data_IF_375918572640
#
_entry.id   IF_375918572640
#
_cell.length_a   1.000
_cell.length_b   1.000
_cell.length_c   1.000
_cell.angle_alpha   90.00
_cell.angle_beta   90.00
_cell.angle_gamma   90.00
#
_symmetry.space_group_name_H-M   'P 1'
#
loop_
_entity.id
_entity.type
_entity.pdbx_description
1 polymer ?
#
# COMPACT_ATOMS: atom_id res chain seq x y z
N UNK A 1 -36.03 -1.10 -3.52
CA UNK A 1 -34.50 -0.58 -3.34
C UNK A 1 -34.01 -0.55 -2.25
N UNK A 2 -33.10 -1.73 -1.91
CA UNK A 2 -32.34 -1.52 -0.77
C UNK A 2 -31.08 -0.68 -1.10
N UNK A 3 -31.19 0.66 -0.09
CA UNK A 3 -30.19 1.28 -0.16
C UNK A 3 -28.68 0.11 -0.34
N UNK A 4 -27.73 -0.18 -0.73
CA UNK A 4 -26.66 -0.78 -1.42
C UNK A 4 -25.76 0.44 -0.16
N UNK A 5 -25.23 -0.64 0.99
CA UNK A 5 -24.40 -0.77 1.77
C UNK A 5 -23.37 0.11 1.25
N UNK A 6 -22.65 0.77 1.76
CA UNK A 6 -21.32 1.25 2.11
C UNK A 6 -19.97 0.30 1.77
N UNK A 7 -19.19 -0.12 0.76
CA UNK A 7 -18.34 -0.96 0.80
C UNK A 7 -17.71 -0.50 2.27
N UNK A 8 -16.95 -2.00 3.00
CA UNK A 8 -16.05 -1.64 4.11
C UNK A 8 -14.64 -0.80 4.37
N UNK A 9 -14.20 -0.79 2.91
CA UNK A 9 -13.15 0.15 2.46
C UNK A 9 -13.65 1.31 2.70
N UNK A 10 -14.60 2.05 2.98
CA UNK A 10 -14.87 3.21 2.92
C UNK A 10 -15.68 3.37 4.58
N UNK A 11 -15.56 2.33 5.42
CA UNK A 11 -15.87 2.39 6.50
C UNK A 11 -14.59 2.76 8.03
N UNK A 12 -14.90 3.13 8.98
CA UNK A 12 -14.63 3.35 10.16
C UNK A 12 -13.44 2.07 10.19
N UNK A 13 -12.08 2.26 11.06
CA UNK A 13 -11.48 1.43 11.51
C UNK A 13 -10.36 1.43 12.35
N UNK A 14 -10.55 0.84 13.46
CA UNK A 14 -9.63 0.81 14.95
C UNK A 14 -8.36 0.36 14.48
N UNK A 15 -6.74 1.07 14.07
CA UNK A 15 -5.83 1.03 14.26
C UNK A 15 -4.84 1.09 15.46
N UNK A 16 -4.38 0.40 15.68
CA UNK A 16 -3.50 0.03 17.06
C UNK A 16 -3.60 -1.07 17.67
N UNK A 17 -2.62 -1.31 18.66
CA UNK A 17 -2.67 -2.36 19.49
C UNK A 17 -4.00 -2.16 20.78
N UNK A 18 -3.83 -2.89 21.70
CA UNK A 18 -4.90 -3.15 22.89
C UNK A 18 -4.98 -1.52 24.14
N UNK A 19 -3.16 -1.04 23.71
CA UNK A 19 -2.74 0.22 24.56
C UNK A 19 -3.28 1.23 24.05
N UNK A 20 -3.29 1.60 22.41
CA UNK A 20 -3.15 3.01 22.39
C UNK A 20 -3.98 2.82 20.85
N UNK A 21 -5.44 2.09 20.71
CA UNK A 21 -6.06 2.72 19.36
C UNK A 21 -6.12 4.10 19.10
N UNK A 22 -6.23 3.99 17.67
CA UNK A 22 -6.30 5.29 16.77
C UNK A 22 -7.65 4.59 16.53
N UNK A 23 -8.77 5.70 15.97
CA UNK A 23 -10.14 5.49 15.84
C UNK A 23 -9.79 6.29 13.94
N UNK A 24 -9.59 5.20 13.02
CA UNK A 24 -9.51 5.61 11.11
C UNK A 24 -10.97 6.09 11.03
N UNK A 25 -11.03 6.92 9.95
CA UNK A 25 -12.60 7.51 9.17
C UNK A 25 -12.58 6.26 8.00
N UNK A 26 -11.94 5.95 7.57
CA UNK A 26 -11.93 4.90 6.72
C UNK A 26 -10.86 4.02 6.27
N UNK A 27 -10.51 3.04 5.59
CA UNK A 27 -9.25 1.80 5.74
C UNK A 27 -8.36 2.07 4.42
N UNK A 28 -8.57 3.13 4.13
CA UNK A 28 -7.88 4.25 2.84
C UNK A 28 -6.53 4.33 3.34
N UNK A 29 -5.20 4.05 3.56
CA UNK A 29 -4.13 4.43 4.05
C UNK A 29 -2.98 4.95 3.33
N UNK A 30 -2.22 6.11 3.34
CA UNK A 30 -0.55 6.32 2.65
C UNK A 30 0.54 5.28 2.84
N UNK A 31 0.53 4.64 1.71
CA UNK A 31 1.67 4.03 2.20
C UNK A 31 3.16 4.31 2.89
N UNK A 32 3.77 4.14 3.55
CA UNK A 32 4.82 5.19 4.78
C UNK A 32 6.43 4.63 2.81
N UNK A 33 6.39 6.09 2.44
CA UNK A 33 7.25 6.38 1.93
C UNK A 33 8.67 5.75 2.71
N UNK A 34 9.34 4.63 2.36
CA UNK A 34 10.99 4.20 3.04
C UNK A 34 11.20 3.61 2.37
N UNK A 35 12.70 3.27 1.66
CA UNK A 35 13.55 2.68 1.05
C UNK A 35 14.10 2.82 -0.27
N UNK A 36 14.64 3.72 -1.04
CA UNK A 36 15.94 3.39 -1.60
C UNK A 36 17.08 2.62 -1.18
N UNK A 37 17.47 1.46 -2.05
CA UNK A 37 18.69 0.44 -1.79
C UNK A 37 19.26 0.01 -2.72
N UNK A 38 19.15 1.30 -3.23
CA UNK A 38 19.77 1.31 -5.11
C UNK A 38 21.33 1.98 -4.94
N UNK A 39 21.90 2.10 -5.58
CA UNK A 39 23.39 2.94 -5.98
C UNK A 39 22.50 3.96 -6.73
N UNK A 40 23.21 5.07 -7.71
CA UNK A 40 22.69 6.01 -8.05
C UNK A 40 22.25 5.86 -9.56
N UNK A 41 22.33 4.84 -9.98
CA UNK A 41 21.81 4.13 -11.32
C UNK A 41 20.66 3.48 -11.49
N UNK A 42 20.50 3.43 -9.86
CA UNK A 42 18.96 2.65 -9.42
C UNK A 42 19.43 0.85 -9.39
N UNK A 43 20.30 0.47 -10.16
CA UNK A 43 20.73 -1.16 -10.11
C UNK A 43 21.09 -1.65 -8.98
N UNK A 44 20.08 -3.26 -8.62
CA UNK A 44 20.64 -3.28 -7.35
C UNK A 44 21.80 -4.19 -7.45
N UNK A 45 23.43 -3.79 -6.43
CA UNK A 45 24.42 -4.58 -6.63
C UNK A 45 24.53 -5.58 -5.51
N UNK A 46 25.82 -5.78 -5.31
CA UNK A 46 25.91 -7.33 -4.80
C UNK A 46 25.64 -7.28 -3.32
N UNK A 47 25.64 -6.15 -2.36
CA UNK A 47 25.18 -5.55 -1.39
C UNK A 47 23.66 -6.07 -0.95
N UNK A 48 23.32 -5.60 -1.86
CA UNK A 48 21.20 -5.82 -2.29
C UNK A 48 21.18 -7.21 -1.68
N UNK A 49 21.96 -8.42 -3.07
CA UNK A 49 21.62 -9.67 -3.31
C UNK A 49 22.30 -10.67 -1.84
N UNK A 50 23.43 -9.88 -1.48
CA UNK A 50 24.16 -10.33 0.07
C UNK A 50 23.20 -10.40 1.35
N UNK A 51 22.76 -8.91 1.01
CA UNK A 51 21.35 -8.59 2.37
C UNK A 51 20.10 -9.26 2.34
N UNK A 52 19.65 -9.78 1.19
CA UNK A 52 19.00 -10.46 1.35
C UNK A 52 19.33 -12.44 1.75
N UNK A 53 20.06 -12.49 0.60
CA UNK A 53 20.91 -14.01 1.22
C UNK A 53 21.04 -14.46 2.75
N UNK A 54 21.65 -13.50 3.37
CA UNK A 54 22.44 -13.24 4.72
C UNK A 54 20.65 -13.55 5.74
N UNK A 55 19.87 -13.12 5.23
CA UNK A 55 18.21 -13.11 5.88
C UNK A 55 17.35 -14.53 5.19
N UNK A 56 18.01 -15.18 4.15
CA UNK A 56 17.33 -16.74 4.24
C UNK A 56 17.84 -17.36 4.96
N UNK A 57 17.42 -18.17 5.80
CA UNK A 57 17.42 -19.41 6.68
C UNK A 57 17.46 -20.88 5.47
N UNK A 58 17.79 -21.91 6.07
CA UNK A 58 17.52 -23.28 5.45
C UNK A 58 16.22 -23.88 5.78
N UNK A 59 15.29 -23.82 4.93
CA UNK A 59 13.67 -23.71 4.99
C UNK A 59 12.83 -22.71 4.84
N UNK A 60 13.64 -21.09 4.18
CA UNK A 60 12.52 -20.09 4.23
C UNK A 60 11.61 -19.58 4.70
N UNK A 61 11.72 -19.97 6.27
CA UNK A 61 10.17 -19.45 6.80
C UNK A 61 10.60 -18.30 7.98
N UNK A 62 11.53 -17.21 7.74
CA UNK A 62 11.81 -16.19 8.39
C UNK A 62 10.70 -15.44 8.79
N UNK A 63 10.41 -15.34 7.71
CA UNK A 63 9.30 -14.09 7.63
C UNK A 63 8.12 -14.81 8.17
N UNK A 64 7.68 -16.16 7.96
CA UNK A 64 6.61 -17.09 8.75
C UNK A 64 6.85 -16.99 10.64
N UNK A 65 8.38 -17.54 10.56
CA UNK A 65 8.52 -17.33 11.96
C UNK A 65 8.67 -15.86 13.14
N UNK A 66 9.24 -14.71 12.23
CA UNK A 66 9.16 -13.45 12.68
C UNK A 66 7.50 -13.39 13.05
N UNK A 67 6.40 -12.85 11.53
CA UNK A 67 5.13 -12.88 11.74
C UNK A 67 4.63 -13.27 12.92
N UNK A 68 4.97 -14.61 13.23
CA UNK A 68 4.34 -15.26 14.52
C UNK A 68 4.76 -14.81 15.64
N UNK A 69 5.73 -14.52 16.05
CA UNK A 69 6.38 -14.11 16.99
C UNK A 69 6.32 -12.26 17.23
N UNK A 70 5.49 -11.78 15.97
CA UNK A 70 5.45 -10.48 15.93
C UNK A 70 3.73 -10.11 17.20
N UNK A 71 2.93 -11.32 17.66
CA UNK A 71 1.76 -11.27 17.69
C UNK A 71 2.06 -11.46 18.96
N UNK A 72 3.05 -11.83 19.69
CA UNK A 72 3.39 -11.84 21.15
C UNK A 72 3.34 -9.96 21.47
N UNK A 73 3.34 -8.97 20.69
CA UNK A 73 3.48 -7.69 20.87
C UNK A 73 2.23 -6.99 20.52
N UNK A 74 1.90 -5.52 21.08
CA UNK A 74 0.76 -5.53 21.17
C UNK A 74 0.84 -4.42 19.97
N UNK A 75 1.17 -4.62 18.50
CA UNK A 75 1.63 -3.67 17.58
C UNK A 75 0.45 -2.98 17.17
N UNK A 76 0.29 -1.51 16.27
CA UNK A 76 -0.73 -1.19 16.10
C UNK A 76 -1.26 -1.70 14.41
N UNK A 77 -0.19 -2.50 13.65
CA UNK A 77 -0.55 -3.44 12.76
C UNK A 77 1.12 -3.96 12.03
N UNK A 78 0.24 -4.75 11.21
CA UNK A 78 1.95 -5.22 10.63
C UNK A 78 1.56 -4.57 8.39
N UNK A 79 2.50 -3.98 8.27
CA UNK A 79 2.42 -3.76 7.03
C UNK A 79 2.92 -4.82 5.67
N UNK A 80 2.24 -5.03 4.92
CA UNK A 80 2.85 -6.28 4.17
C UNK A 80 2.90 -5.51 2.39
N UNK A 81 3.88 -5.81 1.90
CA UNK A 81 4.12 -5.04 0.51
C UNK A 81 4.11 -6.16 -0.83
N UNK A 82 2.75 -6.34 -1.60
CA UNK A 82 2.68 -7.42 -2.22
C UNK A 82 3.86 -7.26 -3.41
N UNK A 83 4.10 -8.89 -3.84
CA UNK A 83 5.43 -8.58 -4.74
C UNK A 83 4.62 -8.50 -6.56
N UNK A 84 3.70 -7.65 -6.30
CA UNK A 84 2.99 -7.08 -8.10
C UNK A 84 3.42 -5.78 -7.78
N UNK A 85 2.63 -5.42 -9.07
CA UNK A 85 2.53 -3.92 -9.90
C UNK A 85 3.94 -3.60 -10.52
N UNK A 86 4.90 -2.19 -10.19
CA UNK A 86 5.90 -2.33 -10.59
C UNK A 86 7.09 -3.20 -10.89
N UNK A 87 7.03 -4.37 -9.80
CA UNK A 87 8.09 -4.93 -9.14
C UNK A 87 7.64 -6.42 -10.08
N UNK A 88 8.46 -6.76 -11.17
CA UNK A 88 8.12 -8.20 -11.66
C UNK A 88 8.46 -9.36 -10.51
N UNK A 89 7.21 -10.00 -10.47
CA UNK A 89 7.24 -10.65 -9.30
C UNK A 89 8.69 -11.73 -9.55
N UNK A 90 9.47 -12.38 -8.62
CA UNK A 90 9.99 -13.42 -8.67
C UNK A 90 9.87 -14.84 -9.05
N UNK A 91 10.07 -15.63 -9.80
CA UNK A 91 10.00 -16.65 -10.48
C UNK A 91 9.16 -17.60 -9.51
N UNK A 92 9.33 -17.48 -8.35
CA UNK A 92 9.53 -18.44 -6.89
C UNK A 92 8.36 -17.52 -6.14
N UNK A 93 7.90 -16.10 -6.57
CA UNK A 93 6.86 -15.61 -5.96
C UNK A 93 5.41 -16.69 -5.40
N UNK A 94 4.96 -16.75 -4.23
CA UNK A 94 4.03 -17.55 -4.16
C UNK A 94 2.74 -17.05 -5.01
N UNK A 95 2.13 -17.73 -6.01
CA UNK A 95 0.69 -18.04 -6.21
C UNK A 95 -0.50 -16.67 -5.94
N UNK A 96 -0.73 -16.06 -6.21
CA UNK A 96 -2.10 -14.89 -5.45
C UNK A 96 -1.03 -14.75 -4.40
N UNK A 97 0.45 -13.81 -4.25
CA UNK A 97 0.86 -12.98 -3.49
C UNK A 97 1.08 -13.12 -2.00
N UNK A 98 1.76 -12.52 -1.39
CA UNK A 98 2.10 -13.14 0.42
C UNK A 98 1.34 -13.19 1.36
N UNK A 99 0.00 -11.70 0.98
CA UNK A 99 -0.99 -11.75 1.81
C UNK A 99 -1.95 -12.82 2.80
N UNK A 100 -2.21 -14.07 1.49
CA UNK A 100 -2.86 -15.32 1.66
C UNK A 100 -2.12 -16.38 2.69
N UNK A 101 -1.01 -15.61 2.80
CA UNK A 101 -0.08 -16.96 3.49
C UNK A 101 0.26 -15.98 5.12
N UNK A 102 0.13 -15.10 5.18
CA UNK A 102 0.68 -14.40 6.42
C UNK A 102 -0.52 -13.74 7.30
N UNK A 103 -1.83 -13.75 6.61
CA UNK A 103 -2.99 -12.95 7.37
C UNK A 103 -3.37 -14.57 7.95
N UNK A 104 -2.66 -16.01 8.02
CA UNK A 104 -3.34 -17.29 8.30
C UNK A 104 -2.19 -17.10 9.90
N UNK A 105 -1.15 -16.39 9.53
CA UNK A 105 -0.17 -16.68 11.14
C UNK A 105 -0.35 -15.18 11.69
N UNK A 106 -0.50 -14.05 11.43
CA UNK A 106 -0.47 -12.78 11.42
C UNK A 106 -1.78 -12.51 12.13
N UNK A 107 -2.11 -12.17 13.76
CA UNK A 107 -3.60 -12.15 14.17
C UNK A 107 -3.86 -11.13 14.37
N UNK A 108 -2.73 -10.03 14.24
CA UNK A 108 -3.69 -8.18 14.54
C UNK A 108 -3.82 -7.72 13.00
N UNK A 109 -3.54 -6.53 13.16
CA UNK A 109 -3.91 -5.82 11.89
C UNK A 109 -3.04 -5.46 10.63
N UNK A 110 -3.38 -5.61 9.54
CA UNK A 110 -2.91 -5.90 8.11
C UNK A 110 -3.59 -4.32 7.48
N UNK A 111 -2.12 -4.38 7.16
CA UNK A 111 -2.14 -3.01 5.57
C UNK A 111 -1.41 -3.80 4.35
N UNK A 112 -2.43 -3.98 3.96
CA UNK A 112 -1.62 -4.38 2.33
C UNK A 112 -1.46 -3.55 1.30
N UNK A 113 -0.44 -3.83 0.65
CA UNK A 113 0.13 -2.49 -0.49
C UNK A 113 0.67 -3.34 -1.71
N UNK A 114 1.09 -2.28 -2.65
CA UNK A 114 1.00 -2.91 -3.98
C UNK A 114 0.23 -3.30 -4.97
N UNK A 115 0.05 -2.34 -5.86
CA UNK A 115 -0.72 -2.64 -7.08
C UNK A 115 -1.96 -2.73 -6.69
N UNK A 116 -2.61 -2.63 -6.11
CA UNK A 116 -4.78 -2.47 -5.59
C UNK A 116 -5.00 -1.91 -6.75
N UNK A 117 -5.75 -2.07 -7.53
CA UNK A 117 -7.12 -0.95 -7.91
C UNK A 117 -8.09 -1.00 -6.90
N UNK A 118 -9.33 -0.04 -7.46
CA UNK A 118 -10.29 -0.03 -6.58
C UNK A 118 -11.13 -1.23 -6.10
N UNK A 119 -11.32 -2.16 -7.65
CA UNK A 119 -11.93 -3.61 -7.40
C UNK A 119 -11.41 -4.42 -6.13
N UNK A 120 -9.99 -4.55 -6.53
CA UNK A 120 -9.53 -5.09 -5.90
C UNK A 120 -9.29 -5.10 -4.75
N UNK A 121 -9.38 -3.75 -4.13
CA UNK A 121 -8.75 -2.87 -2.63
C UNK A 121 -10.15 -3.60 -1.88
N UNK A 122 -11.52 -3.30 -2.92
CA UNK A 122 -12.85 -3.71 -2.10
C UNK A 122 -12.79 -4.95 -1.86
N UNK A 123 -12.51 -5.33 -2.87
CA UNK A 123 -12.73 -6.98 -2.76
C UNK A 123 -11.84 -8.00 -1.40
N UNK A 124 -10.22 -7.14 -1.32
CA UNK A 124 -9.61 -7.88 -0.42
C UNK A 124 -10.02 -7.49 1.27
N UNK A 125 -10.45 -6.48 1.38
CA UNK A 125 -10.86 -5.98 2.59
C UNK A 125 -12.55 -6.76 2.79
N UNK A 126 -13.41 -6.46 1.52
CA UNK A 126 -14.24 -7.52 2.00
C UNK A 126 -14.37 -8.96 2.46
N UNK A 127 -13.58 -9.51 1.64
CA UNK A 127 -13.29 -10.92 2.28
C UNK A 127 -12.06 -10.91 3.34
N UNK A 128 -12.00 -10.00 4.31
CA UNK A 128 -10.91 -9.79 5.39
C UNK A 128 -9.74 -10.49 5.51
N UNK A 129 -9.52 -10.88 3.99
CA UNK A 129 -7.92 -10.74 3.88
C UNK A 129 -6.64 -9.69 4.07
N UNK A 130 -6.98 -8.11 4.19
CA UNK A 130 -6.40 -7.66 4.51
C UNK A 130 -7.75 -6.58 5.57
N UNK A 131 -7.16 -5.62 6.68
CA UNK A 131 -7.78 -4.43 7.52
C UNK A 131 -8.20 -3.52 6.59
N UNK A 132 -6.88 -2.73 6.04
CA UNK A 132 -6.67 -2.03 4.66
C UNK A 132 -5.99 -1.80 3.74
N UNK A 133 -6.20 -1.05 2.76
CA UNK A 133 -4.85 -1.25 1.68
C UNK A 133 -4.33 0.33 1.75
N UNK A 134 -2.99 -0.09 1.35
CA UNK A 134 -2.47 1.24 1.00
C UNK A 134 -2.28 1.62 -0.16
N UNK A 135 -2.66 3.21 -0.45
CA UNK A 135 -2.21 3.73 -1.82
C UNK A 135 -0.85 4.26 -1.84
N UNK A 136 -0.06 4.26 -3.26
CA UNK A 136 1.42 5.47 -2.56
C UNK A 136 1.21 6.18 -3.93
N UNK A 137 1.86 5.24 -5.64
CA UNK A 137 1.47 6.37 -6.62
C UNK A 137 0.07 6.51 -6.80
N UNK A 138 -1.35 6.53 -6.82
CA UNK A 138 -2.51 7.08 -6.85
C UNK A 138 -2.23 8.23 -6.21
N UNK A 139 -1.81 8.04 -4.54
CA UNK A 139 -2.10 9.22 -3.64
C UNK A 139 -0.81 10.58 -4.59
N UNK A 140 0.26 10.52 -5.26
CA UNK A 140 0.76 11.49 -5.42
C UNK A 140 -0.14 12.10 -6.78
N UNK A 141 -0.80 11.16 -7.43
CA UNK A 141 -1.87 12.82 -8.42
C UNK A 141 -3.24 12.93 -7.94
N UNK A 142 -3.32 12.50 -6.45
CA UNK A 142 -4.70 12.29 -6.34
C UNK A 142 -4.91 12.62 -5.31
N UNK A 143 -4.57 14.08 -4.58
CA UNK A 143 -5.03 14.53 -3.36
C UNK A 143 -5.77 14.18 -3.01
N UNK A 144 -7.44 14.10 -3.46
CA UNK A 144 -8.36 13.39 -2.82
C UNK A 144 -8.75 11.91 -3.39
N UNK A 145 -8.02 11.23 -3.32
CA UNK A 145 -7.73 9.83 -3.90
C UNK A 145 -9.32 9.05 -2.98
N UNK A 146 -9.02 9.23 -1.84
CA UNK A 146 -10.36 8.61 -1.02
C UNK A 146 -11.75 8.69 -1.77
N UNK A 147 -12.14 10.20 -2.06
CA UNK A 147 -13.01 10.71 -2.20
C UNK A 147 -13.40 9.90 -4.07
N UNK A 148 -12.65 9.39 -4.68
CA UNK A 148 -12.33 9.47 -6.27
C UNK A 148 -12.66 8.24 -6.23
N UNK A 149 -11.81 6.98 -5.31
CA UNK A 149 -12.02 5.56 -5.15
C UNK A 149 -13.74 5.25 -4.57
N UNK A 150 -13.97 6.39 -3.33
CA UNK A 150 -15.30 6.16 -2.85
C UNK A 150 -16.44 5.85 -4.01
N UNK A 151 -16.44 7.23 -4.82
CA UNK A 151 -17.34 7.60 -6.00
C UNK A 151 -17.01 6.75 -7.18
N UNK A 152 -16.16 6.11 -7.21
CA UNK A 152 -15.61 5.43 -8.54
C UNK A 152 -15.20 6.45 -9.32
N UNK A 153 -14.64 7.63 -9.26
CA UNK A 153 -14.74 8.81 -10.06
C UNK A 153 -13.45 8.67 -11.02
N UNK A 154 -13.14 9.23 -12.09
CA UNK A 154 -11.20 9.10 -12.51
C UNK A 154 -10.34 9.54 -11.84
N UNK A 155 -9.22 9.04 -12.00
CA UNK A 155 -7.81 8.93 -11.14
C UNK A 155 -7.08 9.95 -12.56
N UNK A 156 -6.57 11.22 -11.58
CA UNK A 156 -5.83 12.27 -12.31
C UNK A 156 -4.68 11.43 -12.75
N UNK A 157 -4.35 11.89 -14.17
CA UNK A 157 -2.85 10.38 -14.53
C UNK A 157 -1.59 11.40 -13.86
N UNK A 158 -0.88 10.33 -12.95
CA UNK A 158 0.38 10.77 -12.54
C UNK A 158 1.56 10.69 -13.95
N UNK A 159 2.57 12.00 -13.27
CA UNK A 159 3.48 12.29 -14.32
C UNK A 159 4.55 12.01 -13.69
N UNK A 160 5.44 10.56 -14.11
CA UNK A 160 6.25 9.84 -13.96
C UNK A 160 7.67 10.88 -13.83
N UNK A 161 7.92 12.03 -14.73
CA UNK A 161 8.88 12.71 -14.53
C UNK A 161 9.13 13.35 -13.56
N UNK A 162 7.94 13.79 -12.97
CA UNK A 162 8.13 14.71 -11.62
C UNK A 162 8.02 13.52 -10.66
N UNK A 163 7.84 12.49 -10.11
CA UNK A 163 7.82 11.56 -9.28
C UNK A 163 9.04 11.76 -8.68
N UNK A 164 10.12 11.94 -9.22
CA UNK A 164 11.49 12.96 -8.15
C UNK A 164 11.95 13.93 -9.27
N UNK A 165 11.95 15.37 -8.36
CA UNK A 165 11.79 16.52 -9.43
C UNK A 165 13.04 16.56 -10.08
N UNK A 166 12.98 17.01 -11.47
CA UNK A 166 14.21 17.40 -11.66
C UNK A 166 15.10 18.50 -11.40
N UNK A 167 16.23 19.01 -11.66
CA UNK A 167 16.40 20.16 -11.36
C UNK A 167 16.31 21.18 -12.04
N UNK A 168 16.00 22.38 -11.74
CA UNK A 168 15.60 23.39 -12.65
C UNK A 168 13.83 23.38 -12.58
N UNK A 169 13.24 22.49 -12.14
CA UNK A 169 11.78 22.22 -12.05
C UNK A 169 11.07 22.61 -10.88
N UNK A 170 10.36 23.55 -11.19
CA UNK A 170 9.77 24.38 -10.03
C UNK A 170 9.03 23.15 -9.21
N UNK A 171 9.08 23.45 -7.68
CA UNK A 171 9.05 22.54 -6.90
C UNK A 171 7.50 21.76 -6.60
N UNK A 172 6.47 22.97 -6.91
CA UNK A 172 5.03 22.91 -7.03
C UNK A 172 4.89 21.74 -8.51
N UNK A 173 5.82 21.77 -9.09
CA UNK A 173 5.35 20.58 -10.63
C UNK A 173 4.93 19.18 -10.41
N UNK A 174 3.86 18.49 -10.06
CA UNK A 174 3.81 17.27 -10.37
C UNK A 174 3.74 16.66 -9.06
N UNK A 175 3.83 17.91 -7.88
CA UNK A 175 3.49 17.52 -6.19
C UNK A 175 2.47 18.20 -5.94
N UNK A 176 2.25 19.08 -5.88
CA UNK A 176 1.09 20.30 -5.14
C UNK A 176 0.17 21.27 -6.13
N UNK A 177 0.51 20.53 -7.94
CA UNK A 177 -0.57 21.40 -8.79
C UNK A 177 -1.29 20.26 -9.18
N UNK A 178 -1.66 19.15 -8.69
CA UNK A 178 -2.77 17.92 -9.12
C UNK A 178 -4.01 18.53 -8.47
N UNK A 179 -5.14 18.66 -9.75
CA UNK A 179 -5.92 19.18 -9.23
C UNK A 179 -6.85 18.29 -8.48
N UNK A 180 -7.65 18.69 -7.27
CA UNK A 180 -9.27 18.18 -6.73
C UNK A 180 -10.36 17.94 -7.41
N UNK A 181 -11.25 16.63 -7.42
CA UNK A 181 -12.33 16.52 -8.15
C UNK A 181 -13.42 17.89 -8.39
N UNK A 182 -12.93 18.92 -7.56
CA UNK A 182 -14.03 19.81 -7.25
C UNK A 182 -13.56 20.83 -8.60
N UNK A 183 -12.42 20.69 -8.77
CA UNK A 183 -11.01 21.31 -9.94
C UNK A 183 -11.67 21.23 -11.16
N UNK A 184 -11.40 20.02 -10.92
CA UNK A 184 -11.88 19.23 -12.65
C UNK A 184 -13.30 19.72 -13.44
N UNK A 185 -14.10 19.72 -12.36
CA UNK A 185 -15.23 19.57 -12.60
C UNK A 185 -16.01 21.09 -13.12
N UNK A 186 -15.23 22.41 -13.34
CA UNK A 186 -15.27 23.83 -13.71
C UNK A 186 -15.08 24.18 -15.13
N UNK A 187 -14.44 22.81 -15.89
CA UNK A 187 -14.35 23.12 -17.42
C UNK A 187 -14.47 22.26 -18.33
N UNK A 188 -16.03 22.02 -17.94
CA UNK A 188 -16.87 21.28 -18.97
C UNK A 188 -18.22 22.20 -18.91
#
# INVERSE_FOLDING_TARGET
>A
MTLATAPKLFTAATLGGKKSPVQLKHRVVMSPMTRLRMGDDGIPGAAVVEFYSQRATDGGELFGYIIEKLNDYDLAYLHLVEPRGIQVPAPDAPEGGVLPIFRKIYNGFIITASGYDRAEAIKVVEDNSADCVAFARDFISNPDLVERLKTGAELNERNQKTVYLPLGVPFETGYTDYPFLSQSSTNK
#
